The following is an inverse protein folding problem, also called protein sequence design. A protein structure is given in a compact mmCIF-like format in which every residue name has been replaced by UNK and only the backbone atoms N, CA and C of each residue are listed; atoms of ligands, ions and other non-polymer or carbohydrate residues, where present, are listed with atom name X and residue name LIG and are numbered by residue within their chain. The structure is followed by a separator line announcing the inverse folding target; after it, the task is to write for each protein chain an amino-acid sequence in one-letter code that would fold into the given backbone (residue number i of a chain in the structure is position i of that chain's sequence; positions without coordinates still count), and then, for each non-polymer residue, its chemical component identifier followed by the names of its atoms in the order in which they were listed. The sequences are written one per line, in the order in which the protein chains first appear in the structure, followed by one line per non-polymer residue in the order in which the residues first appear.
data_IF_342285038370
#
_entry.id   IF_342285038370
#
_cell.length_a   1.000
_cell.length_b   1.000
_cell.length_c   1.000
_cell.angle_alpha   90.00
_cell.angle_beta   90.00
_cell.angle_gamma   90.00
#
_symmetry.space_group_name_H-M   'P 1'
#
loop_
_entity.id
_entity.type
_entity.pdbx_description
1 polymer ?
#
# COMPACT_ATOMS: atom_id res chain seq x y z
N UNK A 1 -14.35 8.10 7.18
CA UNK A 1 -13.34 7.56 7.31
C UNK A 1 -13.03 6.94 6.27
N UNK A 2 -14.54 6.40 5.04
CA UNK A 2 -13.92 6.01 3.41
C UNK A 2 -13.61 7.72 2.65
N UNK A 3 -14.47 9.02 2.81
CA UNK A 3 -14.16 10.05 2.83
C UNK A 3 -13.28 10.47 3.22
N UNK A 4 -13.34 11.01 4.76
CA UNK A 4 -11.67 11.53 4.53
C UNK A 4 -10.30 10.63 4.24
N UNK A 5 -10.07 9.49 3.39
CA UNK A 5 -9.38 8.61 2.83
C UNK A 5 -9.50 8.95 1.83
N UNK A 6 -10.31 9.24 1.13
CA UNK A 6 -10.45 9.65 -0.34
C UNK A 6 -10.28 11.06 -0.86
N UNK A 7 -10.69 12.14 0.58
CA UNK A 7 -9.41 13.63 0.16
C UNK A 7 -7.93 13.06 0.32
N UNK A 8 -7.66 12.64 1.41
CA UNK A 8 -6.39 12.36 1.36
C UNK A 8 -5.36 11.57 0.22
N UNK A 9 -6.77 10.40 -0.40
CA UNK A 9 -5.40 9.96 -1.73
C UNK A 9 -5.84 11.40 -3.23
N UNK A 10 -7.18 11.98 -3.33
CA UNK A 10 -7.27 13.57 -3.89
C UNK A 10 -6.24 14.23 -3.65
N UNK A 11 -5.81 14.84 -2.50
CA UNK A 11 -4.50 15.56 -1.90
C UNK A 11 -3.46 15.18 -2.70
N UNK A 12 -2.78 13.76 -3.18
CA UNK A 12 -2.06 12.58 -3.47
C UNK A 12 -2.34 12.91 -5.10
N UNK A 13 -2.76 13.11 -5.95
CA UNK A 13 -3.48 13.02 -7.16
C UNK A 13 -3.44 11.70 -7.70
N UNK A 14 -3.93 10.49 -6.85
CA UNK A 14 -3.98 9.31 -6.60
C UNK A 14 -5.09 9.00 -7.90
N UNK A 15 -5.20 8.27 -8.69
CA UNK A 15 -6.27 8.19 -9.78
C UNK A 15 -7.40 6.87 -9.17
N UNK A 16 -8.32 7.03 -10.04
CA UNK A 16 -9.49 6.24 -9.49
C UNK A 16 -9.30 5.26 -9.19
N UNK A 17 -8.58 3.95 -10.13
CA UNK A 17 -7.88 2.89 -10.08
C UNK A 17 -7.28 2.66 -8.95
N UNK A 18 -6.49 3.09 -8.60
CA UNK A 18 -5.16 3.44 -7.18
C UNK A 18 -6.42 3.44 -6.15
N UNK A 19 -7.55 4.21 -6.29
CA UNK A 19 -8.14 4.44 -5.21
C UNK A 19 -9.26 3.20 -4.82
N UNK A 20 -9.62 2.52 -5.60
CA UNK A 20 -10.42 1.55 -5.41
C UNK A 20 -9.67 0.63 -5.10
N UNK A 21 -8.66 0.35 -5.58
CA UNK A 21 -7.20 -0.82 -4.89
C UNK A 21 -6.97 -0.57 -3.25
N UNK A 22 -6.95 0.93 -3.29
CA UNK A 22 -6.64 1.07 -1.58
C UNK A 22 -7.87 0.83 -0.32
N UNK A 23 -9.34 1.29 -0.60
CA UNK A 23 -10.23 1.00 -0.86
C UNK A 23 -10.67 -0.47 -0.24
N UNK A 24 -9.91 -1.57 -1.43
CA UNK A 24 -10.07 -2.72 -1.33
C UNK A 24 -9.41 -3.22 -0.27
N UNK A 25 -8.20 -2.98 -0.27
CA UNK A 25 -7.08 -2.89 0.40
C UNK A 25 -7.60 -2.95 2.46
N UNK A 26 -8.66 -1.50 2.49
CA UNK A 26 -9.22 -1.03 3.59
C UNK A 26 -9.99 -2.32 3.91
N UNK A 27 -10.59 -2.94 3.41
CA UNK A 27 -12.02 -3.33 3.48
C UNK A 27 -11.43 -4.87 4.15
N UNK A 28 -10.55 -5.61 3.74
CA UNK A 28 -9.98 -6.78 4.19
C UNK A 28 -8.95 -6.22 6.19
N UNK A 29 -8.70 -5.15 6.10
CA UNK A 29 -8.27 -4.90 7.46
C UNK A 29 -9.82 -4.80 8.37
N UNK A 30 -9.39 -5.61 9.81
CA UNK A 30 -10.18 -5.10 11.21
C UNK A 30 -9.90 -3.41 11.39
N UNK A 31 -10.77 -2.99 11.68
CA UNK A 31 -11.49 -1.94 12.03
C UNK A 31 -10.49 -1.09 12.89
N UNK A 32 -9.92 -2.03 14.24
CA UNK A 32 -8.22 -1.41 14.56
C UNK A 32 -7.51 -0.86 13.39
N UNK A 33 -7.13 -2.12 12.66
CA UNK A 33 -5.89 -2.26 11.40
C UNK A 33 -6.42 -0.98 10.81
N UNK A 34 -7.55 -0.47 10.11
CA UNK A 34 -8.13 0.47 9.49
C UNK A 34 -8.09 2.03 9.74
N UNK A 35 -7.62 2.02 11.36
CA UNK A 35 -7.81 3.63 11.87
C UNK A 35 -6.24 3.71 12.49
N UNK A 36 -5.21 2.69 12.24
CA UNK A 36 -4.14 2.64 12.23
C UNK A 36 -3.44 3.03 11.06
N UNK A 37 -3.77 2.50 10.04
CA UNK A 37 -3.69 2.36 8.84
C UNK A 37 -3.79 4.04 8.66
N UNK A 38 -5.24 4.49 8.45
CA UNK A 38 -5.12 5.94 7.95
C UNK A 38 -4.50 7.08 8.72
N UNK A 39 -4.33 6.37 10.16
CA UNK A 39 -3.33 7.55 11.30
C UNK A 39 -2.03 7.71 10.03
N UNK A 40 -1.74 6.61 10.10
CA UNK A 40 0.03 6.52 9.63
C UNK A 40 -0.27 7.54 8.24
N UNK A 41 -1.30 7.19 7.13
CA UNK A 41 -1.75 8.20 6.25
C UNK A 41 -1.40 9.20 6.11
N UNK A 42 -2.68 9.52 7.61
CA UNK A 42 -2.42 11.39 7.41
C UNK A 42 -1.39 11.96 8.24
N UNK A 43 -0.61 10.56 8.54
CA UNK A 43 0.99 11.20 9.52
C UNK A 43 2.15 11.70 8.40
N UNK A 44 1.73 11.01 7.96
CA UNK A 44 3.13 10.47 6.58
C UNK A 44 2.51 10.14 4.88
N UNK A 45 1.73 11.90 4.40
CA UNK A 45 1.15 11.53 3.45
C UNK A 45 1.90 11.62 2.00
N UNK A 46 3.52 11.72 1.99
CA UNK A 46 4.41 11.38 1.32
C UNK A 46 4.88 9.65 1.23
N UNK A 47 4.25 8.82 2.15
CA UNK A 47 4.27 7.58 2.19
C UNK A 47 2.92 6.68 0.69
N UNK A 48 1.87 7.72 0.72
CA UNK A 48 1.10 7.17 0.10
C UNK A 48 1.38 6.79 -1.11
N UNK A 49 2.01 7.02 -1.95
CA UNK A 49 2.79 6.51 -3.37
C UNK A 49 3.53 5.30 -3.54
N UNK A 50 4.30 5.49 -2.39
CA UNK A 50 4.84 4.06 -2.53
C UNK A 50 3.96 2.44 -1.67
N UNK A 51 3.32 2.68 -1.02
CA UNK A 51 2.18 2.10 -0.53
C UNK A 51 1.38 1.63 -1.76
N UNK A 52 0.72 2.69 -2.70
CA UNK A 52 0.35 2.25 -3.59
C UNK A 52 0.75 1.40 -4.57
N UNK A 53 2.42 1.77 -5.33
CA UNK A 53 2.98 1.20 -6.02
C UNK A 53 3.76 -0.51 -5.57
N UNK A 54 3.52 -0.64 -3.97
CA UNK A 54 4.23 -2.07 -3.51
C UNK A 54 2.71 -2.54 -3.11
N UNK A 55 1.58 -2.32 -3.12
CA UNK A 55 -0.09 -2.77 -3.26
C UNK A 55 -0.05 -3.45 -4.57
N UNK A 56 0.13 -2.65 -5.69
CA UNK A 56 -0.11 -2.99 -7.03
C UNK A 56 0.65 -4.06 -7.04
N UNK A 57 2.49 -3.79 -7.25
CA UNK A 57 3.06 -4.83 -7.36
C UNK A 57 2.65 -6.34 -6.89
N UNK A 58 2.29 -6.60 -4.84
CA UNK A 58 2.04 -7.69 -4.37
C UNK A 58 1.10 -8.18 -5.59
N UNK A 59 -0.05 -7.51 -6.09
CA UNK A 59 -1.41 -8.07 -6.47
C UNK A 59 -0.96 -8.70 -8.24
N UNK A 60 0.15 -8.03 -8.77
CA UNK A 60 0.72 -8.89 -10.12
C UNK A 60 1.29 -9.88 -10.03
N UNK A 61 1.99 -9.77 -8.50
CA UNK A 61 2.51 -11.31 -8.29
C UNK A 61 2.01 -12.38 -7.69
N UNK A 62 0.60 -11.85 -7.32
CA UNK A 62 -0.25 -12.86 -6.64
C UNK A 62 -0.88 -13.46 -7.97
N UNK A 63 -1.25 -12.57 -8.93
CA UNK A 63 -1.82 -12.97 -10.37
C UNK A 63 -0.85 -13.66 -10.90
N UNK A 64 0.43 -13.86 -11.22
CA UNK A 64 1.77 -13.97 -11.98
C UNK A 64 1.90 -15.42 -10.90
N UNK A 65 1.35 -16.16 -10.24
CA UNK A 65 2.23 -16.81 -9.71
C UNK A 65 2.17 -18.32 -9.89
N UNK A 66 3.46 -18.59 -10.94
CA UNK A 66 4.12 -19.47 -11.35
C UNK A 66 5.69 -19.16 -10.22
N UNK A 67 5.96 -20.29 -9.49
CA UNK A 67 6.77 -20.55 -8.40
C UNK A 67 8.53 -19.59 -8.40
N UNK A 68 8.39 -18.71 -9.05
CA UNK A 68 9.44 -18.17 -9.18
C UNK A 68 9.92 -16.45 -8.25
N UNK A 69 9.11 -15.88 -8.34
CA UNK A 69 9.09 -14.48 -8.07
C UNK A 69 9.24 -14.23 -6.60
N UNK A 70 8.98 -15.27 -5.37
CA UNK A 70 8.77 -15.07 -4.40
C UNK A 70 10.10 -15.07 -3.40
N UNK A 71 11.42 -15.55 -3.94
CA UNK A 71 12.41 -15.28 -3.40
C UNK A 71 13.15 -14.11 -3.70
N UNK A 72 12.84 -13.47 -5.07
CA UNK A 72 13.69 -12.58 -5.13
C UNK A 72 12.70 -11.10 -4.86
N UNK A 73 11.84 -11.36 -4.58
CA UNK A 73 10.92 -10.15 -3.77
C UNK A 73 11.79 -10.07 -2.28
N UNK A 74 11.46 -11.25 -1.75
CA UNK A 74 12.05 -11.50 0.14
C UNK A 74 13.56 -10.41 -0.13
N UNK A 75 14.53 -11.26 -0.92
CA UNK A 75 15.68 -10.28 -0.97
C UNK A 75 15.61 -8.60 -1.57
N UNK A 76 14.75 -8.05 -2.46
CA UNK A 76 14.23 -6.60 -2.48
C UNK A 76 13.59 -5.79 -1.60
N UNK A 77 12.70 -6.72 -0.59
CA UNK A 77 12.24 -6.31 0.43
C UNK A 77 12.84 -6.20 1.78
N UNK A 78 14.05 -7.12 1.68
CA UNK A 78 14.95 -7.08 2.82
C UNK A 78 15.93 -6.10 2.51
N UNK A 79 15.91 -5.60 1.22
CA UNK A 79 16.92 -4.03 0.97
C UNK A 79 16.62 -2.77 1.29
N UNK A 80 14.80 -3.12 0.91
CA UNK A 80 13.77 -1.63 1.18
C UNK A 80 13.89 -1.45 2.43
N UNK A 81 13.92 -2.33 3.37
CA UNK A 81 13.65 -1.86 5.06
C UNK A 81 15.55 -1.99 5.85
N UNK A 82 16.00 -2.25 5.24
CA UNK A 82 17.78 -1.82 5.71
C UNK A 82 17.74 -0.05 4.83
N UNK A 83 17.68 0.29 4.22
CA UNK A 83 17.41 1.63 3.89
C UNK A 83 16.35 2.30 4.81
N UNK A 84 15.36 2.11 5.01
CA UNK A 84 14.31 3.04 5.76
C UNK A 84 15.06 2.57 7.56
N UNK A 85 16.24 2.17 7.95
CA UNK A 85 16.58 1.65 9.20
C UNK A 85 17.72 2.16 9.40
N UNK A 86 18.71 2.50 8.18
CA UNK A 86 19.84 3.11 8.39
C UNK A 86 19.61 4.83 8.24
#
# INVERSE_FOLDING_TARGET
MREDLEELLNKKSIDEKEKELVFKFFLFLSKPQRERMFIIFRSYPEKIDLFVKILKTKLEIAGNSGSGLSEELLSLEKEQIKDLIA
#
